data_IF_523358585705
#
_entry.id   IF_523358585705
#
_cell.length_a   1.000
_cell.length_b   1.000
_cell.length_c   1.000
_cell.angle_alpha   90.00
_cell.angle_beta   90.00
_cell.angle_gamma   90.00
#
_symmetry.space_group_name_H-M   'P 1'
#
loop_
_entity.id
_entity.type
_entity.pdbx_description
1 polymer ?
#
# COMPACT_ATOMS: atom_id res chain seq x y z
N UNK A 1 1.48 1.92 -9.64
CA UNK A 1 2.44 3.31 -10.02
C UNK A 1 2.23 4.14 -9.56
N UNK A 2 1.25 4.91 -9.78
CA UNK A 2 1.23 6.12 -9.13
C UNK A 2 1.45 6.45 -7.69
N UNK A 3 0.91 5.35 -7.02
CA UNK A 3 1.20 5.43 -5.44
C UNK A 3 2.78 5.28 -5.44
N UNK A 4 3.54 4.32 -6.31
CA UNK A 4 4.71 4.49 -6.14
C UNK A 4 5.63 6.18 -6.35
N UNK A 5 4.84 6.81 -6.95
CA UNK A 5 5.67 7.70 -8.05
C UNK A 5 5.29 8.82 -6.28
N UNK A 6 4.00 9.08 -5.60
CA UNK A 6 3.49 9.43 -5.00
C UNK A 6 4.24 9.77 -3.75
N UNK A 7 4.45 8.18 -3.21
CA UNK A 7 5.70 8.27 -2.29
C UNK A 7 7.43 8.89 -2.80
N UNK A 8 7.64 8.28 -3.88
CA UNK A 8 8.95 9.01 -4.33
C UNK A 8 8.49 10.46 -4.37
N UNK A 9 8.11 11.33 -4.39
CA UNK A 9 7.36 12.58 -4.62
C UNK A 9 8.09 13.14 -3.45
N UNK A 10 8.12 12.73 -1.82
CA UNK A 10 7.94 12.85 -0.86
C UNK A 10 8.90 12.05 -0.14
N UNK A 11 10.06 11.45 -1.07
CA UNK A 11 11.36 11.08 -0.49
C UNK A 11 11.34 10.03 0.07
N UNK A 12 9.99 9.16 0.16
CA UNK A 12 9.24 8.30 0.43
C UNK A 12 9.74 6.65 -0.32
N UNK A 13 10.77 5.36 0.06
CA UNK A 13 10.93 4.42 -0.43
C UNK A 13 9.54 3.66 -0.57
N UNK A 14 9.47 3.84 -2.00
CA UNK A 14 7.84 2.82 -2.61
C UNK A 14 7.97 1.22 -2.09
N UNK A 15 6.52 0.95 -1.96
CA UNK A 15 6.66 -0.21 -1.68
C UNK A 15 5.68 -0.79 -2.66
N UNK A 16 5.65 -2.06 -2.97
CA UNK A 16 5.05 -2.87 -3.78
C UNK A 16 4.47 -4.65 -3.51
N UNK A 17 3.55 -4.80 -3.84
CA UNK A 17 2.97 -6.30 -3.61
C UNK A 17 4.17 -6.97 -3.71
N UNK A 18 4.46 -7.62 -2.80
CA UNK A 18 5.57 -8.76 -3.12
C UNK A 18 5.00 -10.24 -2.50
N UNK A 19 3.95 -10.73 -2.17
CA UNK A 19 3.00 -12.05 -1.85
C UNK A 19 1.55 -12.12 -2.59
N UNK A 20 1.03 -13.43 -2.92
CA UNK A 20 0.15 -13.65 -3.58
C UNK A 20 -0.88 -12.57 -2.33
N UNK A 21 -0.83 -12.68 -1.15
CA UNK A 21 -1.68 -12.17 -0.42
C UNK A 21 -1.87 -10.37 -0.27
N UNK A 22 -0.62 -9.80 -0.74
CA UNK A 22 -0.71 -8.45 -1.22
C UNK A 22 -1.31 -8.35 -2.19
N UNK A 23 -1.68 -8.74 -3.26
CA UNK A 23 -2.30 -8.28 -3.99
C UNK A 23 -4.07 -8.47 -4.07
N UNK A 24 -4.37 -9.54 -3.12
CA UNK A 24 -5.59 -9.53 -2.91
C UNK A 24 -6.29 -8.09 -2.02
N UNK A 25 -5.08 -8.40 -0.88
CA UNK A 25 -5.18 -6.73 0.03
C UNK A 25 -5.67 -5.69 -0.65
N UNK A 26 -4.76 -5.38 -1.66
CA UNK A 26 -4.57 -4.24 -2.04
C UNK A 26 -5.93 -4.26 -3.34
N UNK A 27 -6.12 -5.06 -4.10
CA UNK A 27 -7.68 -4.97 -4.86
C UNK A 27 -9.10 -4.90 -3.55
N UNK A 28 -9.29 -5.54 -2.40
CA UNK A 28 -10.15 -5.16 -1.56
C UNK A 28 -9.87 -3.82 -0.94
N UNK A 29 -9.10 -3.24 -0.97
CA UNK A 29 -8.99 -1.59 -0.45
C UNK A 29 -9.44 -1.10 -1.96
N UNK A 30 -8.97 -0.83 -3.14
CA UNK A 30 -9.45 -0.47 -4.13
C UNK A 30 -11.19 -0.68 -4.78
N UNK A 31 -11.58 -1.82 -3.72
CA UNK A 31 -13.33 -1.90 -4.20
C UNK A 31 -14.08 -0.86 -3.14
N UNK A 32 -13.15 -1.22 -2.25
CA UNK A 32 -14.23 -0.24 -0.82
C UNK A 32 -13.93 1.05 -1.33
N UNK A 33 -12.71 1.26 -2.01
CA UNK A 33 -12.73 3.23 -1.86
C UNK A 33 -14.37 3.28 -3.60
N UNK A 34 -14.09 2.10 -4.02
CA UNK A 34 -14.74 2.79 -5.66
C UNK A 34 -16.23 2.49 -4.83
N UNK A 35 -16.74 1.54 -4.09
CA UNK A 35 -17.63 1.23 -3.44
C UNK A 35 -18.62 2.02 -2.52
N UNK A 36 -17.53 2.46 -1.67
CA UNK A 36 -18.22 3.30 -0.17
C UNK A 36 -17.23 4.51 0.01
N UNK A 37 -16.28 5.03 -1.02
CA UNK A 37 -15.59 6.31 -0.61
C UNK A 37 -14.67 5.95 0.37
N UNK A 38 -14.23 4.84 0.93
CA UNK A 38 -13.23 4.74 1.97
C UNK A 38 -11.59 3.91 1.51
N UNK A 39 -11.03 5.04 2.07
CA UNK A 39 -9.55 4.84 1.55
C UNK A 39 -8.71 3.92 2.85
N UNK A 40 -9.73 3.66 4.20
CA UNK A 40 -8.68 2.76 5.20
C UNK A 40 -8.55 1.82 4.91
N UNK A 41 -8.84 1.12 4.00
CA UNK A 41 -7.92 -0.39 3.64
C UNK A 41 -7.24 -0.32 3.18
N UNK A 42 -6.84 0.96 1.97
CA UNK A 42 -5.99 0.61 0.98
C UNK A 42 -4.78 1.56 1.28
N UNK A 43 -5.30 2.55 2.27
CA UNK A 43 -3.91 3.32 3.02
C UNK A 43 -3.37 2.39 3.83
N UNK A 44 -4.18 1.94 4.95
CA UNK A 44 -3.44 1.17 5.37
C UNK A 44 -2.66 -0.23 4.93
N UNK A 45 -3.29 -1.02 4.04
CA UNK A 45 -2.61 -1.63 3.34
C UNK A 45 -0.74 -1.13 2.99
N UNK A 46 -0.58 -0.12 2.53
CA UNK A 46 0.66 0.87 2.01
C UNK A 46 1.42 1.19 3.23
N UNK A 47 0.63 1.64 4.34
CA UNK A 47 1.53 1.74 6.08
C UNK A 47 2.19 0.64 5.82
N UNK A 48 1.04 -0.97 6.25
CA UNK A 48 1.86 -1.97 6.94
C UNK A 48 2.96 -2.36 6.24
N UNK A 49 3.21 -2.64 4.99
CA UNK A 49 3.96 -2.88 3.67
C UNK A 49 4.92 -2.33 4.28
N UNK A 50 4.93 -0.55 4.77
CA UNK A 50 6.16 0.09 5.13
C UNK A 50 6.48 0.02 6.39
N UNK A 51 5.99 -0.41 7.25
CA UNK A 51 6.35 -1.46 8.18
C UNK A 51 6.68 -2.40 8.29
N UNK A 52 6.42 -3.28 7.56
CA UNK A 52 7.21 -4.59 7.26
C UNK A 52 8.57 -4.57 6.51
N UNK A 53 8.80 -3.45 5.53
CA UNK A 53 10.18 -3.06 4.98
C UNK A 53 11.29 -2.44 6.21
N UNK A 54 10.65 -1.82 7.09
CA UNK A 54 11.40 -1.28 8.10
C UNK A 54 12.00 -1.90 8.90
N UNK A 55 11.47 -3.28 9.21
CA UNK A 55 11.66 -4.30 9.99
C UNK A 55 12.25 -5.29 9.62
N UNK A 56 12.69 -5.07 8.34
CA UNK A 56 13.67 -5.65 7.72
C UNK A 56 15.04 -5.44 7.36
N UNK A 57 14.83 -4.24 7.89
CA UNK A 57 16.12 -3.36 7.32
C UNK A 57 16.71 -3.39 9.00
N UNK A 58 15.92 -3.55 10.05
CA UNK A 58 16.24 -3.79 11.74
C UNK A 58 16.96 -5.42 11.71
#
# INVERSE_FOLDING_TARGET
MIESISLMNVGIIPVYPVKDSDILNYRKGLIAFYEMEDYSLYTDYFLDRQIERIKEIE
#
